data_IF_919070258554
#
_entry.id   IF_919070258554
#
_cell.length_a   1.000
_cell.length_b   1.000
_cell.length_c   1.000
_cell.angle_alpha   90.00
_cell.angle_beta   90.00
_cell.angle_gamma   90.00
#
_symmetry.space_group_name_H-M   'P 1'
#
loop_
_entity.id
_entity.type
_entity.pdbx_description
1 polymer ?
2 non-polymer ?
3 non-polymer ?
#
# COMPACT_ATOMS: atom_id res chain seq x y z
N UNK A 2 -20.82 10.66 -11.64
CA UNK A 2 -21.90 10.45 -10.63
C UNK A 2 -21.33 10.26 -9.22
N UNK A 3 -20.48 11.20 -8.79
CA UNK A 3 -19.84 11.16 -7.47
C UNK A 3 -20.24 12.35 -6.61
N UNK A 4 -20.55 12.11 -5.34
CA UNK A 4 -20.94 13.20 -4.43
C UNK A 4 -20.20 13.14 -3.11
N UNK A 5 -19.23 14.04 -2.95
CA UNK A 5 -18.44 14.10 -1.72
C UNK A 5 -19.31 14.19 -0.50
N UNK A 6 -20.47 14.83 -0.65
CA UNK A 6 -21.41 14.99 0.45
C UNK A 6 -21.94 13.64 0.92
N UNK A 7 -22.41 12.83 -0.04
CA UNK A 7 -22.95 11.52 0.27
C UNK A 7 -21.86 10.63 0.89
N UNK A 8 -20.63 10.74 0.37
CA UNK A 8 -19.51 9.94 0.87
C UNK A 8 -19.04 10.32 2.27
N UNK A 9 -18.69 11.58 2.46
CA UNK A 9 -18.23 12.07 3.76
C UNK A 9 -19.23 11.74 4.84
N UNK A 10 -20.47 11.48 4.42
CA UNK A 10 -21.54 11.16 5.34
C UNK A 10 -21.35 9.82 6.01
N UNK A 11 -20.61 8.94 5.36
CA UNK A 11 -20.35 7.61 5.90
C UNK A 11 -19.17 7.54 6.88
N UNK A 12 -18.31 8.56 6.86
CA UNK A 12 -17.16 8.60 7.75
C UNK A 12 -17.41 9.50 8.96
N UNK A 13 -17.75 8.88 10.11
CA UNK A 13 -18.02 9.61 11.35
C UNK A 13 -16.84 10.38 11.89
N UNK A 14 -15.63 9.91 11.60
CA UNK A 14 -14.43 10.57 12.10
C UNK A 14 -14.26 11.97 11.52
N UNK A 15 -14.82 12.20 10.34
CA UNK A 15 -14.69 13.49 9.67
C UNK A 15 -15.47 14.64 10.30
N UNK A 16 -16.49 14.33 11.08
CA UNK A 16 -17.28 15.39 11.72
C UNK A 16 -16.74 15.65 13.12
N UNK A 17 -15.46 15.37 13.30
CA UNK A 17 -14.82 15.57 14.59
C UNK A 17 -14.16 16.95 14.62
N UNK A 18 -13.65 17.34 15.78
CA UNK A 18 -12.96 18.61 15.90
C UNK A 18 -11.60 18.39 16.52
N UNK A 19 -10.68 19.29 16.23
CA UNK A 19 -9.33 19.21 16.76
C UNK A 19 -8.94 20.63 17.10
N UNK A 20 -8.46 20.85 18.33
CA UNK A 20 -8.07 22.18 18.74
C UNK A 20 -9.23 23.14 18.57
N UNK A 21 -10.45 22.62 18.73
CA UNK A 21 -11.63 23.45 18.63
C UNK A 21 -12.08 23.76 17.21
N UNK A 22 -11.29 23.35 16.22
CA UNK A 22 -11.69 23.61 14.84
C UNK A 22 -12.03 22.31 14.11
N UNK A 23 -12.79 22.39 13.01
CA UNK A 23 -13.16 21.21 12.25
C UNK A 23 -11.93 20.50 11.69
N UNK A 24 -11.88 19.19 11.85
CA UNK A 24 -10.76 18.39 11.38
C UNK A 24 -10.69 18.29 9.85
N UNK A 25 -9.51 18.59 9.31
CA UNK A 25 -9.28 18.50 7.88
C UNK A 25 -8.23 17.40 7.75
N UNK A 26 -8.70 16.15 7.70
CA UNK A 26 -7.79 15.01 7.61
C UNK A 26 -7.11 14.83 6.24
N UNK A 27 -5.88 15.32 6.11
CA UNK A 27 -5.14 15.21 4.86
C UNK A 27 -3.93 14.29 5.03
N UNK A 28 -4.15 13.15 5.66
CA UNK A 28 -3.08 12.19 5.87
C UNK A 28 -3.54 10.76 5.58
N UNK A 29 -4.53 10.63 4.70
CA UNK A 29 -5.07 9.34 4.34
C UNK A 29 -3.98 8.43 3.78
N UNK A 30 -2.89 9.04 3.32
CA UNK A 30 -1.77 8.28 2.73
C UNK A 30 -1.02 7.47 3.78
N UNK A 31 -1.14 7.89 5.05
CA UNK A 31 -0.48 7.19 6.15
C UNK A 31 -1.41 6.06 6.57
N UNK A 32 -2.70 6.33 6.47
CA UNK A 32 -3.75 5.37 6.79
C UNK A 32 -5.08 6.06 6.55
N UNK A 33 -5.97 5.40 5.82
CA UNK A 33 -7.26 5.99 5.50
C UNK A 33 -8.28 5.82 6.62
N UNK A 34 -9.29 6.68 6.63
CA UNK A 34 -10.35 6.58 7.62
C UNK A 34 -11.29 5.46 7.14
N UNK A 35 -12.18 5.00 8.03
CA UNK A 35 -13.11 3.95 7.64
C UNK A 35 -14.56 4.43 7.68
N UNK A 36 -15.38 3.97 6.73
CA UNK A 36 -16.79 4.36 6.69
C UNK A 36 -17.53 3.46 7.66
N UNK A 37 -18.65 3.94 8.21
CA UNK A 37 -19.40 3.16 9.18
C UNK A 37 -19.89 1.79 8.64
N UNK A 38 -19.88 1.61 7.33
CA UNK A 38 -20.30 0.34 6.75
C UNK A 38 -19.22 -0.70 7.05
N UNK A 39 -17.96 -0.27 6.99
CA UNK A 39 -16.83 -1.15 7.26
C UNK A 39 -16.72 -1.41 8.76
N UNK A 40 -16.93 -0.37 9.55
CA UNK A 40 -16.81 -0.52 10.99
C UNK A 40 -17.86 -1.45 11.59
N UNK A 41 -19.11 -1.30 11.15
CA UNK A 41 -20.19 -2.13 11.66
C UNK A 41 -20.13 -3.54 11.11
N UNK A 42 -19.63 -3.66 9.88
CA UNK A 42 -19.50 -4.95 9.23
C UNK A 42 -18.71 -5.90 10.12
N UNK A 43 -17.67 -5.37 10.75
CA UNK A 43 -16.83 -6.16 11.63
C UNK A 43 -17.54 -6.35 12.97
N UNK A 44 -18.01 -5.24 13.53
CA UNK A 44 -18.70 -5.29 14.82
C UNK A 44 -19.83 -6.31 14.84
N UNK A 45 -20.69 -6.29 13.82
CA UNK A 45 -21.80 -7.22 13.74
C UNK A 45 -21.33 -8.66 13.77
N UNK A 46 -20.28 -8.96 13.04
CA UNK A 46 -19.71 -10.30 13.00
C UNK A 46 -19.40 -10.78 14.42
N UNK A 47 -18.74 -9.92 15.20
CA UNK A 47 -18.37 -10.24 16.58
C UNK A 47 -19.57 -10.42 17.52
N UNK A 48 -20.65 -9.70 17.22
CA UNK A 48 -21.87 -9.74 18.02
C UNK A 48 -22.83 -10.87 17.70
N UNK A 49 -22.97 -11.20 16.42
CA UNK A 49 -23.93 -12.22 16.02
C UNK A 49 -23.41 -13.55 15.51
N UNK A 50 -22.25 -13.56 14.86
CA UNK A 50 -21.77 -14.84 14.34
C UNK A 50 -20.31 -15.20 14.52
N UNK A 51 -19.74 -14.87 15.68
CA UNK A 51 -18.34 -15.18 15.91
C UNK A 51 -18.06 -16.62 16.32
N UNK A 52 -17.06 -17.20 15.69
CA UNK A 52 -16.62 -18.56 15.97
C UNK A 52 -15.24 -18.79 15.35
N UNK A 53 -14.57 -19.86 15.75
CA UNK A 53 -13.26 -20.14 15.20
C UNK A 53 -13.46 -20.68 13.80
N UNK A 54 -12.64 -20.26 12.85
CA UNK A 54 -12.78 -20.76 11.49
C UNK A 54 -12.21 -22.17 11.43
N UNK A 55 -11.39 -22.43 10.42
CA UNK A 55 -10.75 -23.74 10.26
C UNK A 55 -11.74 -24.88 10.00
N UNK A 56 -12.90 -24.54 9.44
CA UNK A 56 -13.94 -25.53 9.15
C UNK A 56 -14.15 -26.47 10.33
N UNK A 57 -15.10 -26.12 11.19
CA UNK A 57 -15.38 -26.94 12.35
C UNK A 57 -16.67 -27.72 12.13
N UNK A 58 -16.97 -28.63 13.04
CA UNK A 58 -18.19 -29.42 12.91
C UNK A 58 -19.42 -28.56 13.17
N UNK A 59 -19.36 -27.65 14.14
CA UNK A 59 -20.53 -26.82 14.45
C UNK A 59 -20.83 -25.71 13.44
N UNK A 60 -22.04 -25.18 13.54
CA UNK A 60 -22.55 -24.16 12.63
C UNK A 60 -21.81 -22.84 12.51
N UNK A 61 -21.76 -22.07 13.59
CA UNK A 61 -21.09 -20.79 13.52
C UNK A 61 -19.69 -20.96 12.93
N UNK A 62 -19.01 -22.02 13.36
CA UNK A 62 -17.65 -22.31 12.90
C UNK A 62 -17.60 -22.50 11.38
N UNK A 63 -18.52 -23.29 10.83
CA UNK A 63 -18.57 -23.55 9.40
C UNK A 63 -19.00 -22.30 8.63
N UNK A 64 -19.83 -21.47 9.27
CA UNK A 64 -20.30 -20.26 8.64
C UNK A 64 -19.22 -19.21 8.56
N UNK A 65 -18.45 -19.08 9.64
CA UNK A 65 -17.36 -18.12 9.66
C UNK A 65 -16.32 -18.54 8.62
N UNK A 66 -16.07 -19.84 8.56
CA UNK A 66 -15.09 -20.37 7.61
C UNK A 66 -15.46 -20.01 6.18
N UNK A 67 -16.75 -20.03 5.88
CA UNK A 67 -17.21 -19.70 4.54
C UNK A 67 -17.10 -18.20 4.27
N UNK A 68 -17.55 -17.37 5.21
CA UNK A 68 -17.47 -15.92 5.05
C UNK A 68 -16.04 -15.51 4.77
N UNK A 69 -15.11 -16.13 5.49
CA UNK A 69 -13.70 -15.82 5.31
C UNK A 69 -13.23 -16.07 3.88
N UNK A 70 -13.59 -17.22 3.33
CA UNK A 70 -13.21 -17.57 1.98
C UNK A 70 -13.90 -16.73 0.91
N UNK A 71 -15.11 -16.24 1.22
CA UNK A 71 -15.82 -15.42 0.25
C UNK A 71 -15.07 -14.12 0.10
N UNK A 72 -14.49 -13.64 1.20
CA UNK A 72 -13.72 -12.40 1.16
C UNK A 72 -12.49 -12.61 0.30
N UNK A 73 -11.83 -13.76 0.46
CA UNK A 73 -10.65 -14.07 -0.33
C UNK A 73 -11.02 -14.03 -1.81
N UNK A 74 -12.16 -14.64 -2.13
CA UNK A 74 -12.64 -14.70 -3.50
C UNK A 74 -12.94 -13.31 -4.03
N UNK A 75 -13.71 -12.55 -3.25
CA UNK A 75 -14.07 -11.21 -3.66
C UNK A 75 -12.84 -10.34 -3.93
N UNK A 76 -11.82 -10.52 -3.11
CA UNK A 76 -10.60 -9.75 -3.25
C UNK A 76 -9.84 -10.17 -4.50
N UNK A 77 -9.95 -11.44 -4.87
CA UNK A 77 -9.27 -11.92 -6.07
C UNK A 77 -9.90 -11.17 -7.25
N UNK A 78 -11.20 -10.95 -7.20
CA UNK A 78 -11.86 -10.24 -8.28
C UNK A 78 -11.40 -8.78 -8.30
N UNK A 79 -11.38 -8.14 -7.13
CA UNK A 79 -10.97 -6.74 -7.04
C UNK A 79 -9.68 -6.41 -7.80
N UNK A 80 -8.61 -7.19 -7.61
CA UNK A 80 -7.36 -6.93 -8.32
C UNK A 80 -7.33 -7.73 -9.62
N UNK A 81 -8.41 -8.49 -9.84
CA UNK A 81 -8.58 -9.34 -11.01
C UNK A 81 -7.60 -10.48 -11.13
N UNK A 82 -7.36 -11.18 -10.03
CA UNK A 82 -6.45 -12.32 -10.05
C UNK A 82 -7.17 -13.42 -10.82
N UNK A 83 -6.42 -14.36 -11.35
CA UNK A 83 -7.01 -15.45 -12.09
C UNK A 83 -7.88 -16.34 -11.20
N UNK A 84 -7.44 -16.58 -9.96
CA UNK A 84 -8.20 -17.41 -9.01
C UNK A 84 -7.99 -16.95 -7.58
N UNK A 85 -8.97 -17.23 -6.73
CA UNK A 85 -8.90 -16.83 -5.33
C UNK A 85 -7.76 -17.51 -4.60
N UNK A 86 -7.33 -18.68 -5.09
CA UNK A 86 -6.23 -19.41 -4.43
C UNK A 86 -4.86 -18.83 -4.76
N UNK A 87 -4.84 -17.65 -5.37
CA UNK A 87 -3.58 -16.99 -5.71
C UNK A 87 -3.36 -15.85 -4.72
N UNK A 88 -4.30 -15.69 -3.79
CA UNK A 88 -4.23 -14.65 -2.77
C UNK A 88 -3.97 -15.21 -1.38
N UNK A 89 -2.96 -14.66 -0.72
CA UNK A 89 -2.61 -15.06 0.64
C UNK A 89 -2.94 -13.88 1.55
N UNK A 90 -3.48 -14.18 2.72
CA UNK A 90 -3.81 -13.15 3.70
C UNK A 90 -2.57 -12.85 4.56
N UNK A 91 -2.27 -11.57 4.75
CA UNK A 91 -1.11 -11.17 5.54
C UNK A 91 -1.53 -10.00 6.41
N UNK A 92 -0.65 -9.57 7.32
CA UNK A 92 -0.96 -8.45 8.19
C UNK A 92 -1.03 -7.18 7.36
N UNK A 93 -0.10 -7.07 6.41
CA UNK A 93 -0.07 -5.90 5.56
C UNK A 93 1.03 -6.05 4.52
N UNK A 94 1.25 -5.00 3.74
CA UNK A 94 2.28 -4.98 2.71
C UNK A 94 3.62 -5.40 3.28
N UNK A 95 4.01 -4.83 4.41
CA UNK A 95 5.28 -5.17 5.04
C UNK A 95 5.44 -6.68 5.24
N UNK A 96 4.45 -7.33 5.86
CA UNK A 96 4.57 -8.77 6.06
C UNK A 96 4.61 -9.48 4.74
N UNK A 97 3.80 -9.02 3.79
CA UNK A 97 3.75 -9.64 2.48
C UNK A 97 5.10 -9.73 1.80
N UNK A 98 5.82 -8.61 1.76
CA UNK A 98 7.13 -8.56 1.13
C UNK A 98 8.12 -9.45 1.88
N UNK A 99 7.99 -9.52 3.20
CA UNK A 99 8.87 -10.35 4.01
C UNK A 99 8.64 -11.82 3.73
N UNK A 100 7.39 -12.19 3.48
CA UNK A 100 7.06 -13.57 3.18
C UNK A 100 7.78 -13.95 1.88
N UNK A 101 7.62 -13.11 0.86
CA UNK A 101 8.27 -13.37 -0.43
C UNK A 101 9.79 -13.38 -0.26
N UNK A 102 10.33 -12.34 0.36
CA UNK A 102 11.77 -12.24 0.58
C UNK A 102 12.35 -13.52 1.18
N UNK A 103 11.57 -14.18 2.03
CA UNK A 103 12.01 -15.41 2.67
C UNK A 103 11.66 -16.66 1.89
N UNK A 104 10.37 -16.98 1.83
CA UNK A 104 9.91 -18.17 1.12
C UNK A 104 10.49 -18.30 -0.28
N UNK A 105 10.24 -17.31 -1.13
CA UNK A 105 10.73 -17.30 -2.51
C UNK A 105 12.19 -16.86 -2.62
N UNK A 106 12.54 -15.79 -1.92
CA UNK A 106 13.89 -15.28 -1.98
C UNK A 106 14.99 -16.25 -1.58
N UNK A 107 14.88 -16.86 -0.41
CA UNK A 107 15.89 -17.78 0.07
C UNK A 107 16.09 -18.98 -0.82
N UNK A 108 15.16 -19.24 -1.72
CA UNK A 108 15.33 -20.41 -2.57
C UNK A 108 15.46 -20.11 -4.05
N UNK A 109 15.67 -18.85 -4.40
CA UNK A 109 15.79 -18.50 -5.81
C UNK A 109 16.95 -17.55 -6.06
N UNK A 110 17.41 -16.91 -5.00
CA UNK A 110 18.52 -15.99 -5.15
C UNK A 110 19.77 -16.61 -4.51
N UNK A 111 20.73 -16.95 -5.36
CA UNK A 111 21.98 -17.56 -4.90
C UNK A 111 23.03 -16.46 -4.82
N UNK A 112 24.11 -16.72 -4.09
CA UNK A 112 25.19 -15.74 -3.99
C UNK A 112 25.62 -15.43 -5.43
N UNK A 113 25.87 -14.16 -5.71
CA UNK A 113 26.29 -13.79 -7.04
C UNK A 113 25.17 -13.21 -7.90
N UNK A 114 23.93 -13.30 -7.42
CA UNK A 114 22.82 -12.75 -8.19
C UNK A 114 22.52 -11.34 -7.71
N UNK A 115 21.70 -10.63 -8.47
CA UNK A 115 21.35 -9.26 -8.11
C UNK A 115 19.84 -9.02 -8.12
N UNK A 116 19.42 -8.09 -7.27
CA UNK A 116 18.03 -7.71 -7.16
C UNK A 116 18.00 -6.22 -7.45
N UNK A 117 16.97 -5.77 -8.17
CA UNK A 117 16.86 -4.37 -8.50
C UNK A 117 15.65 -3.73 -7.82
N UNK A 118 15.88 -2.57 -7.20
CA UNK A 118 14.82 -1.83 -6.53
C UNK A 118 14.98 -0.40 -7.01
N UNK A 119 13.94 0.42 -6.82
CA UNK A 119 14.02 1.82 -7.21
C UNK A 119 14.55 2.58 -6.03
N UNK A 120 14.89 3.85 -6.25
CA UNK A 120 15.41 4.69 -5.19
C UNK A 120 14.28 5.40 -4.46
N UNK A 121 13.06 5.25 -4.96
CA UNK A 121 11.91 5.87 -4.34
C UNK A 121 11.11 4.87 -3.51
N UNK A 122 11.64 3.67 -3.32
CA UNK A 122 10.94 2.63 -2.57
C UNK A 122 10.75 2.90 -1.08
N UNK A 123 9.57 2.52 -0.57
CA UNK A 123 9.27 2.68 0.84
C UNK A 123 10.17 1.66 1.56
N UNK A 124 10.58 1.97 2.79
CA UNK A 124 11.46 1.08 3.55
C UNK A 124 11.02 -0.38 3.58
N UNK A 125 9.72 -0.63 3.42
CA UNK A 125 9.22 -2.00 3.45
C UNK A 125 9.62 -2.77 2.20
N UNK A 126 9.99 -2.06 1.14
CA UNK A 126 10.39 -2.69 -0.11
C UNK A 126 11.87 -2.36 -0.34
N UNK A 127 12.63 -2.39 0.75
CA UNK A 127 14.07 -2.12 0.75
C UNK A 127 14.77 -3.04 1.76
N UNK A 128 14.48 -2.83 3.04
CA UNK A 128 15.07 -3.61 4.13
C UNK A 128 14.91 -5.12 3.96
N UNK A 129 13.69 -5.60 3.66
CA UNK A 129 13.52 -7.03 3.49
C UNK A 129 14.49 -7.61 2.46
N UNK A 130 14.80 -6.83 1.44
CA UNK A 130 15.71 -7.22 0.36
C UNK A 130 17.17 -7.12 0.77
N UNK A 131 17.52 -6.07 1.51
CA UNK A 131 18.90 -5.90 1.98
C UNK A 131 19.24 -7.11 2.83
N UNK A 132 18.27 -7.54 3.63
CA UNK A 132 18.47 -8.70 4.49
C UNK A 132 18.69 -9.95 3.65
N UNK A 133 17.85 -10.18 2.65
CA UNK A 133 18.01 -11.35 1.78
C UNK A 133 19.43 -11.40 1.24
N UNK A 134 19.89 -10.26 0.71
CA UNK A 134 21.23 -10.16 0.14
C UNK A 134 22.30 -10.42 1.17
N UNK A 135 22.08 -9.97 2.40
CA UNK A 135 23.05 -10.16 3.47
C UNK A 135 23.37 -11.62 3.70
N UNK A 136 22.33 -12.45 3.83
CA UNK A 136 22.54 -13.87 4.08
C UNK A 136 22.78 -14.72 2.83
N UNK A 137 22.07 -14.44 1.74
CA UNK A 137 22.26 -15.20 0.52
C UNK A 137 23.55 -14.82 -0.23
N UNK A 138 24.05 -13.62 0.04
CA UNK A 138 25.26 -13.14 -0.61
C UNK A 138 25.03 -12.58 -2.01
N UNK A 139 23.88 -11.94 -2.22
CA UNK A 139 23.54 -11.35 -3.52
C UNK A 139 23.78 -9.85 -3.56
N UNK A 140 23.76 -9.28 -4.76
CA UNK A 140 24.00 -7.86 -4.95
C UNK A 140 22.69 -7.08 -5.07
N UNK A 141 22.64 -5.89 -4.48
CA UNK A 141 21.43 -5.07 -4.58
C UNK A 141 21.71 -3.87 -5.47
N UNK A 142 20.89 -3.70 -6.51
CA UNK A 142 21.04 -2.60 -7.45
C UNK A 142 19.85 -1.64 -7.39
N UNK A 143 20.13 -0.34 -7.50
CA UNK A 143 19.07 0.66 -7.42
C UNK A 143 18.89 1.49 -8.69
N UNK A 144 17.64 1.68 -9.09
CA UNK A 144 17.33 2.50 -10.27
C UNK A 144 17.37 3.95 -9.78
N UNK A 145 18.30 4.76 -10.29
CA UNK A 145 18.40 6.16 -9.87
C UNK A 145 17.14 6.96 -10.15
N UNK A 146 17.14 8.20 -9.69
CA UNK A 146 15.97 9.06 -9.85
C UNK A 146 16.28 10.33 -10.64
N UNK A 147 15.25 10.92 -11.23
CA UNK A 147 15.40 12.18 -11.95
C UNK A 147 14.90 13.27 -11.01
N UNK A 148 15.34 14.51 -11.20
CA UNK A 148 14.89 15.61 -10.33
C UNK A 148 13.38 15.75 -10.17
N UNK A 149 12.64 15.48 -11.23
CA UNK A 149 11.18 15.61 -11.17
C UNK A 149 10.46 14.44 -10.50
N UNK A 150 11.23 13.61 -9.78
CA UNK A 150 10.62 12.48 -9.08
C UNK A 150 10.24 11.29 -9.92
N UNK A 151 10.94 11.10 -11.03
CA UNK A 151 10.66 9.97 -11.90
C UNK A 151 11.89 9.09 -12.02
N UNK A 152 11.66 7.81 -12.30
CA UNK A 152 12.76 6.87 -12.45
C UNK A 152 13.59 7.22 -13.69
N UNK A 153 14.90 7.06 -13.58
CA UNK A 153 15.81 7.33 -14.70
C UNK A 153 15.88 6.02 -15.49
N UNK A 154 14.85 5.76 -16.28
CA UNK A 154 14.75 4.53 -17.06
C UNK A 154 15.89 4.24 -18.01
N UNK A 155 16.59 5.26 -18.46
CA UNK A 155 17.72 5.05 -19.38
C UNK A 155 18.78 4.17 -18.76
N UNK A 156 18.82 4.06 -17.44
CA UNK A 156 19.82 3.25 -16.75
C UNK A 156 19.47 1.77 -16.67
N UNK A 157 18.25 1.43 -17.07
CA UNK A 157 17.79 0.04 -17.03
C UNK A 157 18.71 -0.98 -17.70
N UNK A 158 19.16 -0.70 -18.95
CA UNK A 158 20.04 -1.63 -19.67
C UNK A 158 21.30 -2.03 -18.91
N UNK A 159 21.80 -1.13 -18.08
CA UNK A 159 23.02 -1.42 -17.34
C UNK A 159 22.78 -1.97 -15.95
N UNK A 160 21.54 -2.33 -15.65
CA UNK A 160 21.20 -2.89 -14.34
C UNK A 160 20.69 -4.32 -14.56
N UNK A 161 19.94 -4.52 -15.63
CA UNK A 161 19.39 -5.82 -15.96
C UNK A 161 20.33 -6.72 -16.75
N UNK A 162 20.95 -7.71 -16.10
CA UNK A 162 21.83 -8.62 -16.81
C UNK A 162 21.28 -10.05 -16.70
N UNK A 163 22.14 -11.06 -16.90
CA UNK A 163 21.68 -12.46 -16.84
C UNK A 163 21.42 -12.92 -15.42
N UNK A 164 22.17 -12.34 -14.48
CA UNK A 164 22.04 -12.72 -13.08
C UNK A 164 21.04 -11.91 -12.25
N UNK A 165 20.11 -11.24 -12.93
CA UNK A 165 19.10 -10.45 -12.23
C UNK A 165 17.90 -11.35 -11.89
N UNK A 166 17.80 -11.74 -10.63
CA UNK A 166 16.72 -12.61 -10.16
C UNK A 166 15.35 -11.95 -10.03
N UNK A 167 15.31 -10.78 -9.40
CA UNK A 167 14.04 -10.10 -9.17
C UNK A 167 14.07 -8.58 -9.26
N UNK A 168 12.92 -8.01 -9.60
CA UNK A 168 12.75 -6.56 -9.70
C UNK A 168 11.60 -6.21 -8.75
N UNK A 169 11.89 -5.42 -7.71
CA UNK A 169 10.88 -5.01 -6.75
C UNK A 169 10.59 -3.52 -6.92
N UNK A 170 9.48 -3.19 -7.56
CA UNK A 170 9.13 -1.79 -7.81
C UNK A 170 7.81 -1.39 -7.15
N UNK A 171 7.63 -0.09 -6.93
CA UNK A 171 6.42 0.44 -6.32
C UNK A 171 5.49 0.89 -7.43
N UNK A 172 4.22 0.53 -7.34
CA UNK A 172 3.26 0.92 -8.37
C UNK A 172 3.12 2.44 -8.39
N UNK A 173 2.90 3.03 -7.21
CA UNK A 173 2.74 4.48 -7.04
C UNK A 173 3.47 4.88 -5.75
N UNK A 174 4.34 5.90 -5.84
CA UNK A 174 5.09 6.38 -4.69
C UNK A 174 4.17 6.94 -3.60
N UNK A 175 4.57 6.80 -2.34
CA UNK A 175 3.78 7.28 -1.21
C UNK A 175 4.17 8.69 -0.79
N UNK A 176 5.17 9.25 -1.45
CA UNK A 176 5.63 10.60 -1.16
C UNK A 176 5.46 11.51 -2.37
N UNK A 177 6.08 11.11 -3.48
CA UNK A 177 6.03 11.88 -4.72
C UNK A 177 4.70 11.79 -5.45
N UNK A 178 4.05 10.63 -5.35
CA UNK A 178 2.77 10.46 -6.01
C UNK A 178 2.99 9.98 -7.43
N UNK A 179 4.24 9.67 -7.73
CA UNK A 179 4.62 9.18 -9.04
C UNK A 179 4.01 7.80 -9.28
N UNK A 180 3.61 7.55 -10.51
CA UNK A 180 3.09 6.24 -10.87
C UNK A 180 4.05 5.73 -11.94
N UNK A 181 4.73 4.63 -11.66
CA UNK A 181 5.70 4.08 -12.60
C UNK A 181 5.11 3.25 -13.74
N UNK A 182 5.83 3.19 -14.88
CA UNK A 182 5.43 2.44 -16.08
C UNK A 182 5.62 0.95 -15.85
N UNK A 183 4.83 0.40 -14.92
CA UNK A 183 4.94 -1.01 -14.59
C UNK A 183 4.92 -1.93 -15.79
N UNK A 184 3.85 -1.88 -16.56
CA UNK A 184 3.69 -2.73 -17.75
C UNK A 184 5.00 -2.96 -18.49
N UNK A 185 5.52 -1.87 -19.05
CA UNK A 185 6.76 -1.87 -19.82
C UNK A 185 7.91 -2.50 -19.06
N UNK A 186 8.11 -2.03 -17.83
CA UNK A 186 9.19 -2.52 -16.99
C UNK A 186 9.06 -4.02 -16.79
N UNK A 187 7.86 -4.49 -16.45
CA UNK A 187 7.65 -5.91 -16.23
C UNK A 187 8.11 -6.69 -17.47
N UNK A 188 7.67 -6.26 -18.65
CA UNK A 188 8.05 -6.93 -19.88
C UNK A 188 9.56 -7.14 -19.93
N UNK A 189 10.28 -6.04 -19.89
CA UNK A 189 11.73 -6.02 -19.93
C UNK A 189 12.38 -6.91 -18.86
N UNK A 190 11.80 -6.94 -17.67
CA UNK A 190 12.33 -7.76 -16.57
C UNK A 190 12.13 -9.24 -16.85
N UNK A 191 11.05 -9.54 -17.56
CA UNK A 191 10.72 -10.91 -17.90
C UNK A 191 11.62 -11.46 -19.01
N UNK A 192 12.01 -10.59 -19.95
CA UNK A 192 12.88 -11.03 -21.04
C UNK A 192 14.23 -11.48 -20.53
N UNK A 193 14.51 -11.20 -19.26
CA UNK A 193 15.77 -11.60 -18.68
C UNK A 193 15.54 -12.72 -17.68
N UNK A 194 14.31 -13.21 -17.65
CA UNK A 194 13.95 -14.29 -16.74
C UNK A 194 13.90 -13.89 -15.29
N UNK A 195 13.70 -12.59 -15.05
CA UNK A 195 13.62 -12.09 -13.68
C UNK A 195 12.15 -11.94 -13.32
N UNK A 196 11.84 -12.10 -12.04
CA UNK A 196 10.46 -11.97 -11.56
C UNK A 196 10.25 -10.54 -11.05
N UNK A 197 8.99 -10.11 -11.02
CA UNK A 197 8.67 -8.76 -10.57
C UNK A 197 7.64 -8.73 -9.43
N UNK A 198 7.96 -7.95 -8.39
CA UNK A 198 7.08 -7.78 -7.24
C UNK A 198 6.68 -6.31 -7.14
N UNK A 199 5.40 -6.03 -7.36
CA UNK A 199 4.90 -4.67 -7.29
C UNK A 199 4.29 -4.38 -5.90
N UNK A 200 4.66 -3.21 -5.35
CA UNK A 200 4.22 -2.74 -4.05
C UNK A 200 3.12 -1.72 -4.31
N UNK A 201 1.87 -2.19 -4.37
CA UNK A 201 0.76 -1.29 -4.64
C UNK A 201 -0.03 -0.88 -3.41
N UNK A 202 0.66 -0.54 -2.33
CA UNK A 202 -0.03 -0.13 -1.13
C UNK A 202 -0.66 1.24 -1.36
N UNK A 203 -0.09 1.99 -2.30
CA UNK A 203 -0.57 3.33 -2.62
C UNK A 203 -1.43 3.38 -3.89
N UNK A 204 -1.39 2.33 -4.70
CA UNK A 204 -2.14 2.30 -5.94
C UNK A 204 -3.57 1.82 -5.78
N UNK A 205 -3.74 0.66 -5.14
CA UNK A 205 -5.06 0.07 -4.97
C UNK A 205 -6.28 0.97 -4.74
N UNK A 206 -6.11 2.12 -4.06
CA UNK A 206 -7.27 2.97 -3.80
C UNK A 206 -7.42 4.24 -4.63
N UNK A 207 -6.62 4.36 -5.68
CA UNK A 207 -6.71 5.54 -6.53
C UNK A 207 -7.25 5.26 -7.92
N UNK A 208 -7.25 3.98 -8.28
CA UNK A 208 -7.78 3.55 -9.56
C UNK A 208 -7.64 2.06 -9.70
N UNK A 209 -8.43 1.46 -10.59
CA UNK A 209 -8.43 0.02 -10.85
C UNK A 209 -7.06 -0.58 -11.07
N UNK A 210 -6.90 -1.83 -10.64
CA UNK A 210 -5.65 -2.55 -10.79
C UNK A 210 -5.96 -3.95 -11.32
N UNK A 211 -5.29 -4.33 -12.41
CA UNK A 211 -5.50 -5.62 -13.03
C UNK A 211 -4.17 -6.39 -13.04
N UNK A 212 -3.97 -7.25 -12.05
CA UNK A 212 -2.75 -8.01 -11.94
C UNK A 212 -2.50 -8.92 -13.15
N UNK A 213 -3.56 -9.22 -13.89
CA UNK A 213 -3.41 -10.06 -15.07
C UNK A 213 -2.85 -9.19 -16.17
N UNK A 214 -3.48 -8.02 -16.35
CA UNK A 214 -3.04 -7.07 -17.36
C UNK A 214 -1.57 -6.70 -17.17
N UNK A 215 -1.15 -6.50 -15.92
CA UNK A 215 0.24 -6.13 -15.65
C UNK A 215 1.19 -7.30 -15.83
N UNK A 216 0.70 -8.47 -15.45
CA UNK A 216 1.47 -9.71 -15.51
C UNK A 216 2.62 -9.69 -14.51
N UNK A 217 2.36 -9.12 -13.34
CA UNK A 217 3.36 -9.08 -12.28
C UNK A 217 3.27 -10.43 -11.59
N UNK A 218 4.39 -10.86 -11.00
CA UNK A 218 4.46 -12.15 -10.33
C UNK A 218 4.08 -12.07 -8.86
N UNK A 219 4.21 -10.86 -8.30
CA UNK A 219 3.86 -10.62 -6.89
C UNK A 219 3.22 -9.23 -6.76
N UNK A 220 2.18 -9.12 -5.95
CA UNK A 220 1.52 -7.84 -5.75
C UNK A 220 1.04 -7.77 -4.30
N UNK A 221 1.27 -6.66 -3.63
CA UNK A 221 0.84 -6.52 -2.25
C UNK A 221 0.25 -5.15 -1.94
N UNK A 222 -0.73 -5.13 -1.05
CA UNK A 222 -1.35 -3.89 -0.63
C UNK A 222 -1.92 -4.09 0.77
N UNK A 223 -2.10 -2.99 1.49
CA UNK A 223 -2.58 -3.08 2.85
C UNK A 223 -4.00 -2.56 2.93
N UNK A 224 -4.81 -3.26 3.72
CA UNK A 224 -6.21 -2.90 3.89
C UNK A 224 -6.47 -1.63 4.66
N UNK A 225 -5.65 -1.32 5.65
CA UNK A 225 -5.86 -0.12 6.43
C UNK A 225 -5.76 1.18 5.62
N UNK A 226 -5.13 1.12 4.45
CA UNK A 226 -5.01 2.31 3.60
C UNK A 226 -6.11 2.32 2.55
N UNK A 227 -6.85 1.22 2.46
CA UNK A 227 -7.94 1.08 1.50
C UNK A 227 -9.29 1.24 2.19
N UNK A 228 -9.38 2.24 3.07
CA UNK A 228 -10.59 2.53 3.83
C UNK A 228 -11.04 1.32 4.64
N UNK A 229 -10.13 0.41 4.92
CA UNK A 229 -10.48 -0.79 5.67
C UNK A 229 -9.79 -0.88 7.02
N UNK A 230 -9.98 -2.01 7.73
CA UNK A 230 -9.39 -2.27 9.05
C UNK A 230 -7.89 -2.51 9.07
N UNK A 231 -7.30 -2.38 10.25
CA UNK A 231 -5.88 -2.60 10.42
C UNK A 231 -5.57 -4.10 10.63
N UNK A 232 -4.31 -4.48 10.42
CA UNK A 232 -3.93 -5.86 10.62
C UNK A 232 -4.35 -6.88 9.57
N UNK A 233 -4.68 -6.41 8.37
CA UNK A 233 -5.07 -7.31 7.28
C UNK A 233 -4.61 -6.73 5.93
N UNK A 234 -3.90 -7.56 5.17
CA UNK A 234 -3.40 -7.15 3.87
C UNK A 234 -3.57 -8.30 2.90
N UNK A 235 -3.22 -8.08 1.63
CA UNK A 235 -3.34 -9.10 0.60
C UNK A 235 -2.07 -9.29 -0.21
N UNK A 236 -1.57 -10.51 -0.25
CA UNK A 236 -0.39 -10.83 -1.04
C UNK A 236 -0.85 -11.70 -2.21
N UNK A 237 -0.65 -11.22 -3.42
CA UNK A 237 -1.02 -11.99 -4.60
C UNK A 237 0.23 -12.60 -5.22
N UNK A 238 0.15 -13.88 -5.52
CA UNK A 238 1.27 -14.59 -6.12
C UNK A 238 0.73 -15.46 -7.24
N UNK A 239 1.42 -15.47 -8.38
CA UNK A 239 1.00 -16.29 -9.51
C UNK A 239 0.94 -17.75 -9.09
N UNK A 240 -0.21 -18.38 -9.31
CA UNK A 240 -0.43 -19.77 -8.95
C UNK A 240 0.77 -20.66 -9.27
N UNK A 241 1.32 -20.48 -10.46
CA UNK A 241 2.48 -21.25 -10.91
C UNK A 241 3.64 -21.16 -9.91
N UNK A 242 3.86 -19.95 -9.39
CA UNK A 242 4.92 -19.68 -8.43
C UNK A 242 4.59 -20.10 -7.00
N UNK A 243 3.38 -19.76 -6.55
CA UNK A 243 2.92 -20.06 -5.20
C UNK A 243 3.04 -21.53 -4.84
N UNK A 244 2.63 -22.39 -5.76
CA UNK A 244 2.67 -23.83 -5.54
C UNK A 244 4.07 -24.33 -5.24
N UNK A 245 5.07 -23.68 -5.83
CA UNK A 245 6.47 -24.07 -5.64
C UNK A 245 7.11 -23.52 -4.37
N UNK A 246 6.55 -22.44 -3.84
CA UNK A 246 7.10 -21.81 -2.64
C UNK A 246 6.94 -22.62 -1.37
N UNK A 247 8.00 -22.69 -0.54
CA UNK A 247 8.03 -23.40 0.74
C UNK A 247 7.45 -22.52 1.84
N UNK A 248 6.87 -23.14 2.88
CA UNK A 248 6.31 -22.33 3.95
C UNK A 248 7.30 -21.43 4.67
N UNK A 249 6.80 -20.33 5.21
CA UNK A 249 7.63 -19.38 5.95
C UNK A 249 7.33 -19.62 7.43
N UNK A 250 6.12 -19.29 7.85
CA UNK A 250 5.71 -19.50 9.23
C UNK A 250 5.17 -20.91 9.36
N UNK A 251 5.40 -21.52 10.51
CA UNK A 251 4.94 -22.88 10.76
C UNK A 251 4.02 -22.96 11.97
N UNK A 252 3.04 -23.85 11.91
CA UNK A 252 2.11 -23.99 13.01
C UNK A 252 0.91 -24.77 12.56
N UNK A 253 -0.23 -24.58 13.21
CA UNK A 253 -1.42 -25.31 12.82
C UNK A 253 -2.05 -24.73 11.57
N UNK A 254 -3.01 -25.46 11.01
CA UNK A 254 -3.71 -25.02 9.80
C UNK A 254 -2.91 -25.08 8.51
N UNK A 255 -1.60 -24.90 8.60
CA UNK A 255 -0.78 -24.94 7.39
C UNK A 255 -0.11 -26.29 7.16
N UNK A 256 -0.45 -27.27 7.98
CA UNK A 256 0.12 -28.61 7.86
C UNK A 256 -0.91 -29.60 7.33
N UNK A 257 -0.41 -30.68 6.73
CA UNK A 257 -1.26 -31.75 6.22
C UNK A 257 -1.25 -32.79 7.32
N UNK A 258 -0.06 -33.07 7.84
CA UNK A 258 0.12 -34.02 8.93
C UNK A 258 1.41 -33.74 9.69
N UNK A 259 1.36 -33.91 11.00
CA UNK A 259 2.50 -33.68 11.87
C UNK A 259 2.85 -34.97 12.59
N UNK A 260 4.08 -35.44 12.41
CA UNK A 260 4.52 -36.64 13.09
C UNK A 260 5.89 -36.37 13.68
N UNK A 261 6.05 -36.66 14.97
CA UNK A 261 7.31 -36.43 15.65
C UNK A 261 8.41 -37.37 15.16
N UNK A 262 8.02 -38.48 14.54
CA UNK A 262 8.99 -39.44 14.04
C UNK A 262 9.02 -39.47 12.51
N UNK A 263 7.86 -39.23 11.90
CA UNK A 263 7.73 -39.23 10.44
C UNK A 263 8.00 -37.88 9.81
N UNK A 264 8.05 -36.83 10.63
CA UNK A 264 8.26 -35.50 10.11
C UNK A 264 6.91 -34.85 9.86
N UNK A 265 6.92 -33.68 9.24
CA UNK A 265 5.68 -32.95 8.97
C UNK A 265 5.54 -32.62 7.49
N UNK A 266 4.31 -32.74 6.98
CA UNK A 266 4.05 -32.42 5.58
C UNK A 266 3.11 -31.21 5.53
N UNK A 267 3.33 -30.34 4.56
CA UNK A 267 2.52 -29.13 4.42
C UNK A 267 1.26 -29.34 3.61
N UNK A 268 0.35 -28.37 3.71
CA UNK A 268 -0.90 -28.39 2.98
C UNK A 268 -0.60 -27.62 1.68
N UNK A 269 -1.61 -27.30 0.89
CA UNK A 269 -1.34 -26.58 -0.37
C UNK A 269 -1.69 -25.11 -0.31
N UNK A 270 -1.08 -24.32 -1.17
CA UNK A 270 -1.33 -22.89 -1.22
C UNK A 270 -2.82 -22.63 -1.45
N UNK A 271 -3.34 -21.50 -0.92
CA UNK A 271 -2.63 -20.49 -0.14
C UNK A 271 -2.54 -20.83 1.35
N UNK A 272 -3.43 -21.70 1.81
CA UNK A 272 -3.50 -22.12 3.21
C UNK A 272 -2.15 -22.54 3.80
N UNK A 273 -1.22 -22.92 2.93
CA UNK A 273 0.10 -23.35 3.37
C UNK A 273 0.80 -22.16 4.02
N UNK A 274 0.46 -20.96 3.56
CA UNK A 274 1.06 -19.71 4.05
C UNK A 274 0.19 -18.97 5.06
N UNK A 275 -0.78 -19.67 5.64
CA UNK A 275 -1.64 -19.04 6.61
C UNK A 275 -1.69 -19.90 7.86
N UNK A 276 -0.65 -19.75 8.66
CA UNK A 276 -0.48 -20.49 9.91
C UNK A 276 -1.17 -19.83 11.11
N UNK A 277 -1.86 -20.66 11.88
CA UNK A 277 -2.56 -20.19 13.06
C UNK A 277 -3.90 -19.56 12.78
N UNK A 278 -4.56 -19.14 13.87
CA UNK A 278 -5.86 -18.50 13.78
C UNK A 278 -5.75 -17.18 12.99
N UNK A 279 -6.60 -17.01 11.96
CA UNK A 279 -6.65 -15.82 11.10
C UNK A 279 -7.08 -14.55 11.83
N UNK A 280 -7.15 -13.46 11.08
CA UNK A 280 -7.60 -12.20 11.66
C UNK A 280 -9.02 -12.08 11.13
N UNK A 281 -9.80 -13.13 11.37
CA UNK A 281 -11.18 -13.23 10.95
C UNK A 281 -11.91 -11.88 10.91
N UNK A 282 -11.88 -11.16 12.03
CA UNK A 282 -12.56 -9.87 12.10
C UNK A 282 -12.02 -8.84 11.13
N UNK A 283 -10.71 -8.86 10.89
CA UNK A 283 -10.12 -7.91 9.97
C UNK A 283 -10.50 -8.25 8.56
N UNK A 284 -10.55 -9.55 8.28
CA UNK A 284 -10.92 -10.05 6.97
C UNK A 284 -12.35 -9.64 6.64
N UNK A 285 -13.26 -9.88 7.58
CA UNK A 285 -14.66 -9.49 7.40
C UNK A 285 -14.70 -8.01 7.07
N UNK A 286 -13.98 -7.21 7.86
CA UNK A 286 -13.94 -5.78 7.62
C UNK A 286 -13.34 -5.44 6.27
N UNK A 287 -12.35 -6.20 5.83
CA UNK A 287 -11.73 -5.94 4.53
C UNK A 287 -12.75 -6.14 3.42
N UNK A 288 -13.59 -7.17 3.58
CA UNK A 288 -14.63 -7.45 2.60
C UNK A 288 -15.55 -6.25 2.48
N UNK A 289 -15.96 -5.71 3.62
CA UNK A 289 -16.84 -4.55 3.65
C UNK A 289 -16.19 -3.40 2.90
N UNK A 290 -14.93 -3.14 3.17
CA UNK A 290 -14.24 -2.05 2.49
C UNK A 290 -14.24 -2.32 0.99
N UNK A 291 -13.81 -3.52 0.60
CA UNK A 291 -13.77 -3.88 -0.82
C UNK A 291 -15.09 -3.61 -1.52
N UNK A 292 -16.18 -4.06 -0.91
CA UNK A 292 -17.51 -3.90 -1.47
C UNK A 292 -17.93 -2.43 -1.53
N UNK A 293 -17.56 -1.66 -0.51
CA UNK A 293 -17.90 -0.25 -0.46
C UNK A 293 -17.21 0.56 -1.55
N UNK A 294 -15.92 0.34 -1.74
CA UNK A 294 -15.18 1.06 -2.76
C UNK A 294 -15.73 0.70 -4.16
N UNK A 295 -16.08 -0.57 -4.35
CA UNK A 295 -16.62 -1.00 -5.63
C UNK A 295 -17.96 -0.34 -5.91
N UNK A 296 -18.73 -0.09 -4.85
CA UNK A 296 -20.02 0.55 -5.01
C UNK A 296 -19.88 1.95 -5.61
N UNK A 297 -18.82 2.66 -5.25
CA UNK A 297 -18.61 4.00 -5.79
C UNK A 297 -17.91 3.91 -7.14
N UNK A 298 -17.20 2.81 -7.36
CA UNK A 298 -16.49 2.62 -8.62
C UNK A 298 -15.17 3.35 -8.68
N UNK A 299 -14.07 2.60 -8.68
CA UNK A 299 -12.73 3.19 -8.72
C UNK A 299 -12.55 4.25 -9.79
N UNK A 300 -13.29 4.15 -10.89
CA UNK A 300 -13.15 5.14 -11.94
C UNK A 300 -13.77 6.47 -11.56
N UNK A 301 -14.89 6.43 -10.84
CA UNK A 301 -15.56 7.64 -10.41
C UNK A 301 -14.70 8.34 -9.37
N UNK A 302 -14.13 7.53 -8.47
CA UNK A 302 -13.27 8.03 -7.41
C UNK A 302 -11.99 8.58 -8.04
N UNK A 303 -11.44 7.84 -9.00
CA UNK A 303 -10.22 8.24 -9.69
C UNK A 303 -10.40 9.61 -10.33
N UNK A 304 -11.62 9.89 -10.75
CA UNK A 304 -11.93 11.15 -11.41
C UNK A 304 -12.05 12.29 -10.42
N UNK A 305 -12.92 12.14 -9.42
CA UNK A 305 -13.08 13.19 -8.42
C UNK A 305 -11.75 13.55 -7.77
N UNK A 306 -10.90 12.55 -7.57
CA UNK A 306 -9.61 12.81 -6.94
C UNK A 306 -8.69 13.58 -7.88
N UNK A 307 -8.51 13.09 -9.10
CA UNK A 307 -7.65 13.76 -10.07
C UNK A 307 -8.06 15.20 -10.27
N UNK A 308 -9.35 15.45 -10.08
CA UNK A 308 -9.87 16.78 -10.25
C UNK A 308 -9.45 17.64 -9.06
N UNK A 309 -9.69 17.12 -7.85
CA UNK A 309 -9.34 17.83 -6.62
C UNK A 309 -7.84 18.08 -6.57
N UNK A 310 -7.07 17.23 -7.23
CA UNK A 310 -5.62 17.37 -7.24
C UNK A 310 -5.21 18.54 -8.12
N UNK A 311 -5.80 18.64 -9.31
CA UNK A 311 -5.46 19.75 -10.18
C UNK A 311 -5.77 21.06 -9.48
N UNK A 312 -6.91 21.09 -8.79
CA UNK A 312 -7.32 22.27 -8.06
C UNK A 312 -6.27 22.60 -7.01
N UNK A 313 -5.97 21.62 -6.18
CA UNK A 313 -4.98 21.79 -5.12
C UNK A 313 -3.67 22.35 -5.66
N UNK A 314 -3.12 21.73 -6.71
CA UNK A 314 -1.85 22.22 -7.24
C UNK A 314 -1.87 23.67 -7.68
N UNK A 315 -2.79 24.02 -8.57
CA UNK A 315 -2.88 25.40 -9.06
C UNK A 315 -2.96 26.38 -7.88
N UNK A 316 -3.79 26.03 -6.90
CA UNK A 316 -3.98 26.85 -5.70
C UNK A 316 -2.71 27.03 -4.89
N UNK A 317 -1.87 26.01 -4.83
CA UNK A 317 -0.63 26.08 -4.07
C UNK A 317 0.39 27.00 -4.71
N UNK A 318 0.06 27.55 -5.87
CA UNK A 318 0.99 28.45 -6.54
C UNK A 318 1.00 29.81 -5.86
N UNK A 319 -0.12 30.16 -5.24
CA UNK A 319 -0.23 31.43 -4.54
C UNK A 319 0.54 31.44 -3.22
N UNK A 320 1.19 30.32 -2.89
CA UNK A 320 1.96 30.24 -1.66
C UNK A 320 3.42 30.52 -1.98
N UNK A 321 3.98 31.59 -1.39
CA UNK A 321 5.38 31.96 -1.62
C UNK A 321 6.40 31.04 -0.94
N UNK A 322 7.50 30.78 -1.62
CA UNK A 322 8.56 29.92 -1.10
C UNK A 322 8.23 28.44 -1.03
N UNK A 323 7.04 28.08 -1.50
CA UNK A 323 6.63 26.69 -1.49
C UNK A 323 7.43 25.92 -2.51
N UNK A 324 7.98 24.78 -2.09
CA UNK A 324 8.77 23.92 -2.95
C UNK A 324 8.10 22.56 -3.03
N UNK A 325 7.68 22.16 -4.22
CA UNK A 325 7.06 20.86 -4.38
C UNK A 325 8.07 19.83 -4.83
N UNK A 326 7.79 18.56 -4.56
CA UNK A 326 8.68 17.48 -4.98
C UNK A 326 7.86 16.47 -5.75
N UNK A 327 8.37 16.05 -6.90
CA UNK A 327 7.65 15.08 -7.70
C UNK A 327 7.12 15.63 -9.01
N UNK A 328 6.48 14.78 -9.83
CA UNK A 328 5.91 15.14 -11.12
C UNK A 328 4.65 15.98 -11.04
N UNK A 329 4.31 16.61 -12.17
CA UNK A 329 3.11 17.42 -12.28
C UNK A 329 1.92 16.48 -12.29
N UNK A 330 2.09 15.34 -12.96
CA UNK A 330 1.05 14.33 -13.03
C UNK A 330 1.25 13.42 -11.83
N UNK A 331 0.99 13.95 -10.63
CA UNK A 331 1.13 13.19 -9.38
C UNK A 331 -0.19 12.57 -8.99
N UNK A 332 -0.13 11.55 -8.15
CA UNK A 332 -1.33 10.83 -7.76
C UNK A 332 -1.53 10.63 -6.25
N UNK A 333 -2.59 11.22 -5.70
CA UNK A 333 -2.89 11.04 -4.30
C UNK A 333 -2.16 11.85 -3.24
N UNK A 334 -0.84 12.04 -3.38
CA UNK A 334 -0.09 12.80 -2.37
C UNK A 334 0.64 14.03 -2.89
N UNK A 335 0.94 14.96 -1.97
CA UNK A 335 1.66 16.19 -2.31
C UNK A 335 2.78 16.41 -1.31
N UNK A 336 4.02 16.30 -1.80
CA UNK A 336 5.19 16.48 -0.94
C UNK A 336 5.73 17.91 -1.10
N UNK A 337 5.93 18.59 0.02
CA UNK A 337 6.42 19.95 -0.06
C UNK A 337 7.14 20.39 1.19
N UNK A 338 7.75 21.58 1.08
CA UNK A 338 8.47 22.22 2.17
C UNK A 338 8.21 23.72 2.08
N UNK A 339 8.20 24.40 3.22
CA UNK A 339 7.96 25.84 3.20
C UNK A 339 9.27 26.55 3.43
N UNK A 340 9.71 27.32 2.44
CA UNK A 340 10.96 28.04 2.58
C UNK A 340 12.03 27.22 3.26
N UNK A 341 12.69 27.80 4.26
CA UNK A 341 13.76 27.12 5.00
C UNK A 341 13.29 26.62 6.36
N UNK A 342 11.97 26.64 6.57
CA UNK A 342 11.36 26.20 7.82
C UNK A 342 11.26 24.67 7.92
N UNK A 343 11.70 24.11 9.06
CA UNK A 343 11.66 22.67 9.28
C UNK A 343 10.23 22.17 9.09
N UNK A 344 10.09 21.05 8.39
CA UNK A 344 8.78 20.48 8.13
C UNK A 344 8.03 20.23 9.43
N UNK A 345 8.78 19.91 10.48
CA UNK A 345 8.18 19.65 11.78
C UNK A 345 7.37 20.83 12.30
N UNK A 346 7.87 22.03 12.06
CA UNK A 346 7.19 23.24 12.52
C UNK A 346 6.03 23.59 11.59
N UNK A 347 6.24 23.46 10.28
CA UNK A 347 5.18 23.76 9.34
C UNK A 347 3.97 22.86 9.66
N UNK A 348 4.24 21.59 9.92
CA UNK A 348 3.17 20.66 10.24
C UNK A 348 2.57 20.93 11.60
N UNK A 349 3.40 21.45 12.49
CA UNK A 349 2.95 21.77 13.84
C UNK A 349 1.93 22.91 13.83
N UNK A 350 2.19 23.93 13.01
CA UNK A 350 1.27 25.07 12.91
C UNK A 350 0.01 24.64 12.21
N UNK A 351 0.16 23.78 11.22
CA UNK A 351 -0.99 23.28 10.48
C UNK A 351 -1.91 22.45 11.36
N UNK A 352 -1.33 21.71 12.30
CA UNK A 352 -2.13 20.88 13.19
C UNK A 352 -2.96 21.80 14.07
N UNK A 353 -2.34 22.88 14.51
CA UNK A 353 -2.99 23.87 15.36
C UNK A 353 -4.21 24.48 14.68
N UNK A 354 -4.17 24.48 13.35
CA UNK A 354 -5.24 25.02 12.53
C UNK A 354 -6.31 23.96 12.24
N UNK A 355 -6.11 22.78 12.83
CA UNK A 355 -7.03 21.68 12.64
C UNK A 355 -6.81 20.93 11.34
N UNK A 356 -5.56 20.90 10.89
CA UNK A 356 -5.21 20.23 9.65
C UNK A 356 -4.20 19.11 9.88
N UNK A 357 -4.56 17.91 9.42
CA UNK A 357 -3.69 16.74 9.58
C UNK A 357 -2.81 16.52 8.36
N UNK A 358 -1.51 16.47 8.60
CA UNK A 358 -0.52 16.27 7.55
C UNK A 358 0.66 15.49 8.17
N UNK A 359 1.40 14.76 7.35
CA UNK A 359 2.57 14.03 7.85
C UNK A 359 3.82 14.86 7.60
N UNK A 360 4.78 14.75 8.50
CA UNK A 360 6.04 15.47 8.39
C UNK A 360 7.09 14.47 8.84
N UNK A 361 8.18 14.36 8.10
CA UNK A 361 9.23 13.41 8.44
C UNK A 361 9.80 12.86 7.16
N UNK A 362 10.37 11.66 7.20
CA UNK A 362 10.93 11.06 6.00
C UNK A 362 9.96 10.09 5.34
N UNK A 363 8.80 9.91 5.94
CA UNK A 363 7.77 9.03 5.38
C UNK A 363 8.25 7.61 5.10
N UNK A 364 9.14 7.12 5.95
CA UNK A 364 9.67 5.77 5.82
C UNK A 364 10.26 5.66 4.40
N UNK A 365 11.01 6.68 3.99
CA UNK A 365 11.63 6.72 2.68
C UNK A 365 12.87 7.60 2.72
N UNK A 366 13.82 7.27 3.59
CA UNK A 366 15.04 8.05 3.74
C UNK A 366 15.87 8.19 2.47
N UNK A 367 16.08 7.08 1.73
CA UNK A 367 16.88 7.15 0.49
C UNK A 367 16.37 8.23 -0.46
N UNK A 368 15.06 8.44 -0.46
CA UNK A 368 14.44 9.45 -1.32
C UNK A 368 14.67 10.85 -0.77
N UNK A 369 14.69 10.99 0.55
CA UNK A 369 14.91 12.29 1.18
C UNK A 369 16.35 12.73 0.88
N UNK A 370 17.26 11.76 0.96
CA UNK A 370 18.69 12.02 0.73
C UNK A 370 18.94 12.42 -0.70
N UNK A 371 18.08 11.98 -1.61
CA UNK A 371 18.25 12.35 -3.00
C UNK A 371 18.06 13.86 -3.14
N UNK A 372 17.15 14.41 -2.36
CA UNK A 372 16.86 15.84 -2.39
C UNK A 372 17.62 16.67 -1.35
N UNK A 373 18.55 16.04 -0.64
CA UNK A 373 19.34 16.74 0.38
C UNK A 373 18.46 17.35 1.46
N UNK A 374 17.22 16.89 1.54
CA UNK A 374 16.27 17.38 2.52
C UNK A 374 16.19 16.33 3.63
N UNK A 375 16.12 16.77 4.89
CA UNK A 375 16.04 15.87 6.05
C UNK A 375 14.63 15.33 6.27
N UNK A 376 13.65 15.98 5.63
CA UNK A 376 12.25 15.58 5.75
C UNK A 376 11.38 16.60 5.03
N UNK A 377 10.16 16.20 4.70
CA UNK A 377 9.25 17.10 4.02
C UNK A 377 7.81 16.89 4.50
N UNK A 378 6.90 17.73 4.00
CA UNK A 378 5.50 17.62 4.37
C UNK A 378 4.76 16.80 3.33
N UNK A 379 3.66 16.17 3.74
CA UNK A 379 2.92 15.37 2.80
C UNK A 379 1.42 15.38 3.03
N UNK A 380 0.74 16.20 2.23
CA UNK A 380 -0.70 16.31 2.30
C UNK A 380 -1.27 15.25 1.34
N UNK A 381 -2.26 14.51 1.79
CA UNK A 381 -2.86 13.46 0.98
C UNK A 381 -4.28 13.84 0.60
N UNK A 382 -4.67 13.55 -0.63
CA UNK A 382 -6.02 13.85 -1.10
C UNK A 382 -6.78 12.54 -1.37
N UNK A 383 -7.87 12.32 -0.64
CA UNK A 383 -8.66 11.10 -0.82
C UNK A 383 -10.08 11.46 -1.24
N UNK A 384 -10.88 10.44 -1.55
CA UNK A 384 -12.25 10.67 -1.98
C UNK A 384 -13.08 11.51 -1.02
N UNK A 385 -12.87 11.37 0.28
CA UNK A 385 -13.66 12.15 1.24
C UNK A 385 -13.19 13.58 1.46
N UNK A 386 -12.09 13.98 0.81
CA UNK A 386 -11.56 15.33 0.95
C UNK A 386 -12.27 16.30 0.01
N UNK A 387 -12.38 17.55 0.45
CA UNK A 387 -13.08 18.58 -0.32
C UNK A 387 -12.20 19.76 -0.72
N UNK A 388 -12.74 20.62 -1.59
CA UNK A 388 -12.05 21.82 -2.06
C UNK A 388 -11.77 22.74 -0.89
N UNK A 389 -12.78 22.97 -0.07
CA UNK A 389 -12.63 23.84 1.09
C UNK A 389 -11.42 23.44 1.94
N UNK A 390 -11.22 22.14 2.13
CA UNK A 390 -10.10 21.67 2.91
C UNK A 390 -8.80 22.06 2.23
N UNK A 391 -8.79 22.05 0.91
CA UNK A 391 -7.61 22.42 0.14
C UNK A 391 -7.29 23.89 0.41
N UNK A 392 -8.32 24.73 0.39
CA UNK A 392 -8.13 26.15 0.65
C UNK A 392 -7.59 26.36 2.05
N UNK A 393 -8.22 25.67 3.00
CA UNK A 393 -7.83 25.76 4.40
C UNK A 393 -6.31 25.53 4.51
N UNK A 394 -5.80 24.55 3.77
CA UNK A 394 -4.37 24.25 3.78
C UNK A 394 -3.59 25.42 3.18
N UNK A 395 -3.94 25.80 1.95
CA UNK A 395 -3.28 26.89 1.27
C UNK A 395 -3.19 28.13 2.16
N UNK A 396 -4.34 28.55 2.67
CA UNK A 396 -4.41 29.72 3.54
C UNK A 396 -3.49 29.62 4.75
N UNK A 397 -3.69 28.58 5.56
CA UNK A 397 -2.86 28.41 6.73
C UNK A 397 -1.38 28.34 6.38
N UNK A 398 -1.08 27.90 5.16
CA UNK A 398 0.30 27.77 4.70
C UNK A 398 0.88 29.16 4.47
N UNK A 399 0.06 30.06 3.94
CA UNK A 399 0.48 31.44 3.69
C UNK A 399 0.61 32.16 5.03
N UNK A 400 -0.26 31.81 5.95
CA UNK A 400 -0.24 32.38 7.28
C UNK A 400 1.08 32.05 7.94
N UNK A 401 1.46 30.77 7.90
CA UNK A 401 2.70 30.30 8.50
C UNK A 401 3.88 31.05 7.90
N UNK A 402 3.74 31.46 6.64
CA UNK A 402 4.80 32.19 5.97
C UNK A 402 4.90 33.62 6.50
N UNK A 403 3.75 34.31 6.56
CA UNK A 403 3.73 35.67 7.05
C UNK A 403 4.13 35.76 8.52
N UNK A 404 3.88 34.70 9.27
CA UNK A 404 4.21 34.71 10.69
C UNK A 404 5.68 34.42 10.97
N UNK A 405 6.17 33.25 10.55
CA UNK A 405 7.57 32.88 10.77
C UNK A 405 8.49 33.65 9.84
N UNK A 406 7.88 34.42 8.95
CA UNK A 406 8.66 35.20 7.99
C UNK A 406 9.46 34.34 7.04
#
# INVERSE_FOLDING_TARGET
MIFSVDKVRADFPVLSREVNGLPLAYLDSAASAQKPSQVIDAEAEFYRHGYAAVHRGIHTLSAQATEKMENVRKRASLFINARSAEELVFVRGTTEGINLVANSWGNSNVRAGDNIIISQMEHHANIVPWQMLCARVGAELRVIPLNPDGTLQLETLPTLFDEKTRLLAITHVSNVLGTENPLAEMITLAHQHGAKVLVDGAQAVMHHPVDVQALDCDFYVFSGHKLYGPTGIGILYVKEALLQEMPPWEGGGSMIATVSLSEGTTWTKAPWRFEAGTPNTGGIIGLGAALEYVSALGLNNIAEYEQNLMHYALSQLESVPDLTLYGPQNRLGVIAFNLGKHHAYDVGSFLDNYGIAVRTGHHCAMPLMAYYNVPAMCRASLAMYNTHEEVDRLVTGLQRIHRLLG
#
